data_IF_459732600697
#
_entry.id   IF_459732600697
#
_cell.length_a   1.000
_cell.length_b   1.000
_cell.length_c   1.000
_cell.angle_alpha   90.00
_cell.angle_beta   90.00
_cell.angle_gamma   90.00
#
_symmetry.space_group_name_H-M   'P 1'
#
loop_
_entity.id
_entity.type
_entity.pdbx_description
1 polymer ?
#
# COMPACT_ATOMS: atom_id res chain seq x y z
N UNK A 1 -15.07 -5.10 -3.64
CA UNK A 1 -14.82 -4.15 -3.82
C UNK A 1 -13.82 -4.66 -2.75
N UNK A 2 -11.99 -4.09 -3.41
CA UNK A 2 -11.14 -4.50 -2.11
C UNK A 2 -10.57 -2.86 -1.73
N UNK A 3 -10.57 -2.79 -0.32
CA UNK A 3 -10.05 -2.04 0.47
C UNK A 3 -9.40 -0.88 0.04
N UNK A 4 -7.59 -2.11 0.16
CA UNK A 4 -6.97 -1.00 -0.75
C UNK A 4 -6.96 -0.36 -1.88
N UNK A 5 -7.00 -1.57 -3.02
CA UNK A 5 -7.66 -0.95 -4.31
C UNK A 5 -8.45 0.45 -4.50
N UNK A 6 -9.64 0.23 -4.01
CA UNK A 6 -10.63 1.31 -4.22
C UNK A 6 -9.91 2.45 -2.89
N UNK A 7 -9.65 2.79 -2.30
CA UNK A 7 -8.51 3.76 -2.05
C UNK A 7 -8.04 4.36 -3.34
N UNK A 8 -6.42 3.70 -3.57
CA UNK A 8 -5.69 3.88 -4.17
C UNK A 8 -6.07 4.23 -5.79
N UNK A 9 -7.39 3.60 -6.04
CA UNK A 9 -7.26 4.18 -7.48
C UNK A 9 -7.90 5.23 -7.38
N UNK A 10 -8.85 5.66 -6.63
CA UNK A 10 -9.60 7.36 -6.80
C UNK A 10 -8.91 8.33 -6.25
N UNK A 11 -7.98 7.71 -5.20
CA UNK A 11 -6.89 8.87 -4.51
C UNK A 11 -6.42 9.90 -5.78
N UNK A 12 -6.30 10.08 -6.93
CA UNK A 12 -5.33 10.46 -7.47
C UNK A 12 -6.57 12.20 -7.95
N UNK A 13 -7.70 11.28 -8.19
CA UNK A 13 -8.82 12.04 -8.36
C UNK A 13 -9.20 13.18 -7.38
N UNK A 14 -9.60 12.94 -6.03
CA UNK A 14 -9.67 13.75 -5.17
C UNK A 14 -9.34 15.12 -5.12
N UNK A 15 -7.82 15.62 -5.39
CA UNK A 15 -7.68 17.33 -6.02
C UNK A 15 -8.82 17.73 -6.88
N UNK A 16 -9.63 17.07 -7.62
CA UNK A 16 -10.50 17.56 -8.89
C UNK A 16 -12.03 17.74 -8.22
N UNK A 17 -12.11 17.11 -7.03
CA UNK A 17 -13.73 16.94 -6.82
C UNK A 17 -13.60 18.27 -6.07
N UNK A 18 -13.71 19.61 -5.85
CA UNK A 18 -14.37 20.75 -6.12
C UNK A 18 -14.50 21.39 -7.23
N UNK A 19 -14.25 21.14 -8.03
CA UNK A 19 -14.17 21.17 -9.19
C UNK A 19 -15.72 20.15 -10.06
N UNK A 20 -15.96 19.54 -9.53
CA UNK A 20 -16.68 18.37 -10.08
C UNK A 20 -17.78 17.61 -9.09
N UNK A 21 -18.84 18.48 -8.94
CA UNK A 21 -20.17 17.92 -7.80
C UNK A 21 -20.34 16.17 -8.12
N UNK A 22 -19.99 16.18 -9.16
CA UNK A 22 -20.71 14.58 -9.49
C UNK A 22 -19.70 13.57 -8.93
N UNK A 23 -18.11 13.78 -9.23
CA UNK A 23 -17.00 13.16 -8.68
C UNK A 23 -16.91 13.32 -7.54
N UNK A 24 -17.26 14.29 -6.74
CA UNK A 24 -17.41 14.38 -5.07
C UNK A 24 -17.77 13.85 -5.21
N UNK A 25 -19.20 13.33 -4.89
CA UNK A 25 -20.55 12.75 -4.82
C UNK A 25 -20.12 11.17 -4.81
N UNK A 26 -19.27 10.93 -5.63
CA UNK A 26 -18.73 9.20 -5.97
C UNK A 26 -17.99 9.32 -5.39
N UNK A 27 -16.77 10.26 -5.01
CA UNK A 27 -15.44 9.96 -3.65
C UNK A 27 -15.94 9.52 -2.28
N UNK A 28 -17.17 10.41 -2.28
CA UNK A 28 -18.33 10.10 -0.95
C UNK A 28 -18.60 8.95 -0.74
N UNK A 29 -19.59 8.62 -1.55
CA UNK A 29 -20.28 7.13 -1.63
C UNK A 29 -18.82 6.19 -1.56
N UNK A 30 -17.43 6.39 -2.48
CA UNK A 30 -16.75 5.28 -1.89
C UNK A 30 -15.83 5.04 -0.64
N UNK A 31 -15.85 5.94 0.39
CA UNK A 31 -15.78 6.44 1.26
C UNK A 31 -16.65 5.22 2.16
N UNK A 32 -17.64 5.78 2.06
CA UNK A 32 -19.05 5.90 2.96
C UNK A 32 -18.81 4.01 2.97
N UNK A 33 -18.97 3.67 1.60
CA UNK A 33 -19.06 1.94 1.63
C UNK A 33 -17.99 1.01 2.02
N UNK A 34 -16.37 1.76 2.15
CA UNK A 34 -15.26 1.46 2.87
C UNK A 34 -15.87 1.34 4.45
N UNK A 35 -16.30 2.17 4.84
CA UNK A 35 -16.67 2.19 6.03
C UNK A 35 -17.91 1.04 6.91
N UNK A 36 -18.84 1.01 5.76
CA UNK A 36 -19.57 -0.34 5.92
C UNK A 36 -18.88 -1.59 5.56
N UNK A 37 -18.25 -1.82 4.90
CA UNK A 37 -17.47 -2.88 4.53
C UNK A 37 -16.14 -3.06 5.99
N UNK A 38 -15.84 -1.99 6.35
CA UNK A 38 -14.79 -2.06 8.10
C UNK A 38 -15.93 -2.24 8.95
N UNK A 39 -17.33 -2.17 9.22
CA UNK A 39 -18.21 -2.62 10.01
C UNK A 39 -18.92 -4.10 10.14
N UNK A 40 -18.91 -4.52 8.52
CA UNK A 40 -19.08 -5.88 8.65
C UNK A 40 -18.07 -6.95 8.32
N UNK A 41 -17.08 -6.60 8.62
CA UNK A 41 -15.82 -7.03 9.05
C UNK A 41 -14.76 -6.61 8.40
N UNK A 42 -13.72 -6.40 9.75
CA UNK A 42 -12.50 -5.35 9.74
C UNK A 42 -11.26 -6.73 9.40
N UNK A 43 -11.01 -7.77 9.70
CA UNK A 43 -10.34 -8.51 8.52
C UNK A 43 -10.74 -8.97 7.33
N UNK A 44 -11.70 -8.67 6.40
CA UNK A 44 -11.73 -9.51 5.46
C UNK A 44 -10.65 -7.78 4.44
N UNK A 45 -10.22 -8.44 3.27
CA UNK A 45 -9.69 -7.17 2.40
C UNK A 45 -10.37 -6.98 1.41
N UNK A 46 -11.37 -7.86 1.08
CA UNK A 46 -12.45 -7.54 0.10
C UNK A 46 -13.69 -7.69 -0.03
N UNK A 47 -15.05 -7.37 -0.10
CA UNK A 47 -16.37 -7.33 -0.22
C UNK A 47 -17.09 -7.50 -1.35
N UNK A 48 -18.10 -8.03 -1.58
CA UNK A 48 -19.46 -8.49 -2.47
C UNK A 48 -20.27 -7.00 -2.66
N UNK A 49 -21.16 -7.40 -3.61
CA UNK A 49 -22.11 -6.30 -3.59
C UNK A 49 -23.42 -7.15 -2.93
N UNK A 50 -23.39 -6.87 -1.61
CA UNK A 50 -24.26 -7.64 -1.06
C UNK A 50 -24.00 -8.96 -0.68
N UNK A 51 -24.99 -9.97 -0.15
CA UNK A 51 -24.57 -11.09 0.15
C UNK A 51 -24.30 -12.07 -0.89
N UNK A 52 -23.67 -12.76 -0.71
CA UNK A 52 -23.30 -14.52 -2.06
C UNK A 52 -22.79 -15.47 -1.40
N UNK A 53 -23.98 -16.53 -0.70
CA UNK A 53 -23.82 -17.38 0.19
C UNK A 53 -22.74 -18.72 -0.24
N UNK A 54 -22.66 -18.76 -1.62
CA UNK A 54 -21.18 -19.59 -2.37
C UNK A 54 -20.56 -18.67 -3.19
N UNK A 55 -20.09 -17.60 -2.60
CA UNK A 55 -18.79 -16.89 -3.63
C UNK A 55 -17.92 -17.13 -3.33
N UNK A 56 -16.78 -17.41 -3.98
CA UNK A 56 -15.60 -17.68 -4.79
C UNK A 56 -15.03 -18.40 -3.70
N UNK A 57 -14.50 -17.64 -2.59
CA UNK A 57 -13.78 -18.05 -1.74
C UNK A 57 -14.52 -18.56 -0.35
N UNK A 58 -15.31 -18.59 -0.26
CA UNK A 58 -16.52 -19.33 0.63
C UNK A 58 -15.84 -20.71 1.68
N UNK A 59 -14.94 -21.41 0.59
CA UNK A 59 -14.55 -22.57 1.38
C UNK A 59 -13.07 -22.05 2.15
N UNK A 60 -12.21 -21.64 2.43
CA UNK A 60 -11.38 -20.77 3.21
C UNK A 60 -11.43 -21.18 4.57
N UNK A 61 -10.60 -21.50 5.00
CA UNK A 61 -10.64 -21.86 6.69
C UNK A 61 -10.67 -20.67 7.39
N UNK A 62 -11.34 -19.70 7.73
CA UNK A 62 -11.41 -18.64 8.29
C UNK A 62 -13.03 -18.19 8.92
N UNK A 63 -13.36 -16.94 9.02
CA UNK A 63 -15.08 -17.13 9.82
C UNK A 63 -15.51 -16.10 8.87
N UNK A 64 -15.57 -17.00 6.83
CA UNK A 64 -16.12 -16.16 6.19
C UNK A 64 -18.03 -16.02 6.45
N UNK A 65 -18.10 -14.74 5.72
CA UNK A 65 -19.52 -14.06 5.76
C UNK A 65 -19.75 -14.28 4.05
N UNK A 66 -21.36 -14.32 3.67
CA UNK A 66 -21.60 -14.06 2.20
C UNK A 66 -21.68 -12.90 1.94
N UNK A 67 -21.20 -11.41 2.60
CA UNK A 67 -20.79 -10.20 2.32
C UNK A 67 -19.27 -9.95 1.89
N UNK A 68 -18.54 -11.16 1.94
CA UNK A 68 -17.21 -11.28 2.15
C UNK A 68 -16.84 -11.71 0.56
N UNK A 69 -15.96 -11.13 0.26
CA UNK A 69 -15.17 -11.71 -1.30
C UNK A 69 -14.31 -12.73 -1.18
N UNK A 70 -13.21 -11.85 0.20
CA UNK A 70 -12.10 -12.80 0.53
C UNK A 70 -11.94 -12.33 2.14
N UNK A 71 -11.27 -12.99 2.99
CA UNK A 71 -10.70 -12.41 4.26
C UNK A 71 -9.14 -12.74 4.68
N UNK A 72 -8.57 -12.35 3.66
CA UNK A 72 -7.10 -12.09 3.71
C UNK A 72 -6.78 -10.84 5.08
N UNK A 73 -6.36 -10.93 5.91
CA UNK A 73 -5.77 -10.06 7.12
C UNK A 73 -4.87 -9.09 7.05
N UNK A 74 -4.82 -7.74 6.16
CA UNK A 74 -3.75 -6.92 5.93
C UNK A 74 -4.22 -5.67 6.58
N UNK A 75 -2.87 -5.19 7.51
CA UNK A 75 -3.40 -3.65 8.26
C UNK A 75 -3.41 -2.58 6.99
N UNK A 76 -3.08 -3.02 6.08
CA UNK A 76 -3.29 -2.02 5.08
C UNK A 76 -4.94 -1.46 4.20
N UNK A 77 -5.46 -2.75 4.36
CA UNK A 77 -6.59 -2.83 4.30
C UNK A 77 -7.81 -1.67 4.87
N UNK A 78 -7.29 -1.67 6.09
CA UNK A 78 -7.80 -0.59 7.13
C UNK A 78 -7.06 1.01 7.02
N UNK A 79 -6.44 0.73 6.40
CA UNK A 79 -5.66 2.14 6.48
C UNK A 79 -5.44 3.03 5.10
N UNK A 80 -5.29 2.70 4.58
CA UNK A 80 -6.50 2.78 3.07
C UNK A 80 -8.08 4.27 3.26
N UNK A 81 -8.93 3.29 3.37
CA UNK A 81 -10.00 4.37 3.97
C UNK A 81 -9.54 5.11 4.73
N UNK A 82 -9.06 5.18 5.48
CA UNK A 82 -8.66 6.49 6.74
C UNK A 82 -7.63 7.30 6.02
N UNK A 83 -6.95 6.76 5.36
CA UNK A 83 -6.33 8.10 4.36
C UNK A 83 -6.92 8.65 3.45
N UNK A 84 -7.64 8.02 2.42
CA UNK A 84 -8.77 8.46 1.46
C UNK A 84 -9.94 9.34 2.33
N UNK A 85 -10.22 9.28 2.94
CA UNK A 85 -11.13 9.80 3.54
C UNK A 85 -10.66 11.43 4.21
N UNK A 86 -9.31 11.56 5.02
CA UNK A 86 -8.89 12.69 5.48
C UNK A 86 -7.98 13.06 4.26
N UNK A 87 -7.88 12.64 2.92
CA UNK A 87 -7.40 13.76 1.94
C UNK A 87 -8.59 14.13 1.07
N UNK A 88 -9.80 13.51 1.36
CA UNK A 88 -11.22 13.97 0.81
C UNK A 88 -11.56 15.47 1.81
N UNK A 89 -11.46 15.14 3.19
CA UNK A 89 -11.92 16.29 3.97
C UNK A 89 -10.72 17.66 3.90
N UNK A 90 -9.59 16.62 3.50
CA UNK A 90 -8.61 18.31 3.43
C UNK A 90 -8.77 19.08 2.28
N UNK A 91 -9.13 18.32 1.45
CA UNK A 91 -9.36 18.64 0.11
C UNK A 91 -10.88 19.57 -0.70
N UNK A 92 -11.63 19.02 0.44
CA UNK A 92 -13.04 19.68 0.35
C UNK A 92 -13.89 20.59 0.92
N UNK A 93 -13.28 19.88 2.16
CA UNK A 93 -13.74 20.76 3.93
C UNK A 93 -15.05 20.26 3.79
N UNK A 94 -15.62 19.03 3.21
CA UNK A 94 -16.85 18.23 3.58
C UNK A 94 -16.32 17.16 4.75
N UNK A 95 -17.66 17.15 5.64
CA UNK A 95 -16.97 16.94 7.07
C UNK A 95 -18.21 15.89 7.30
N UNK A 96 -19.45 15.92 6.07
CA UNK A 96 -20.36 14.77 6.37
C UNK A 96 -20.53 13.64 6.11
N UNK A 97 -19.08 13.02 5.57
CA UNK A 97 -19.21 11.83 5.93
C UNK A 97 -18.51 10.82 7.27
N UNK A 98 -18.16 11.98 7.97
CA UNK A 98 -17.83 11.05 9.35
C UNK A 98 -19.19 11.35 10.21
N UNK A 99 -19.96 10.41 10.19
CA UNK A 99 -21.01 10.17 10.64
C UNK A 99 -20.78 8.83 11.86
N UNK A 100 -21.88 8.20 11.81
CA UNK A 100 -21.84 7.35 13.24
C UNK A 100 -21.18 5.85 12.74
N UNK A 101 -21.25 6.05 11.30
CA UNK A 101 -20.88 4.67 10.08
C UNK A 101 -19.13 4.87 10.86
N UNK A 102 -18.79 6.24 10.46
CA UNK A 102 -17.17 6.18 10.47
C UNK A 102 -16.97 5.85 12.23
N UNK A 103 -17.60 6.11 13.18
CA UNK A 103 -17.35 6.25 14.51
C UNK A 103 -17.13 4.80 14.80
N UNK A 104 -17.87 3.80 14.64
CA UNK A 104 -17.77 2.50 14.56
C UNK A 104 -16.80 1.67 13.51
N UNK A 105 -16.83 2.37 12.17
CA UNK A 105 -15.02 1.87 11.39
C UNK A 105 -14.09 2.04 12.67
N UNK A 106 -13.87 3.32 13.09
CA UNK A 106 -12.67 3.48 13.63
C UNK A 106 -12.44 2.96 15.15
N UNK A 107 -13.98 2.46 15.24
CA UNK A 107 -13.57 1.79 16.64
C UNK A 107 -13.17 0.43 16.57
N UNK A 108 -13.92 -0.23 15.51
CA UNK A 108 -12.86 -1.45 15.16
C UNK A 108 -12.14 -1.68 14.03
N UNK A 109 -11.30 -0.90 13.80
CA UNK A 109 -9.71 -0.22 13.51
C UNK A 109 -9.02 -0.84 14.66
N UNK A 110 -9.16 -0.08 16.14
CA UNK A 110 -8.68 0.18 16.70
C UNK A 110 -8.59 -0.89 17.60
N UNK A 111 -9.40 -2.04 17.78
CA UNK A 111 -10.11 -2.84 18.37
C UNK A 111 -9.16 -4.53 17.63
N UNK A 112 -8.88 -4.08 16.47
CA UNK A 112 -8.62 -5.22 15.47
C UNK A 112 -7.30 -4.91 15.53
N UNK A 113 -7.21 -3.71 15.42
CA UNK A 113 -5.24 -3.38 15.67
C UNK A 113 -4.57 -3.71 16.61
N UNK A 114 -5.49 -3.40 18.02
CA UNK A 114 -4.63 -3.69 19.84
C UNK A 114 -4.68 -5.60 19.37
N UNK A 115 -5.71 -6.09 19.09
CA UNK A 115 -5.86 -7.87 18.94
C UNK A 115 -4.83 -8.60 18.42
N UNK A 116 -4.42 -7.42 17.23
CA UNK A 116 -3.34 -7.66 16.33
C UNK A 116 -2.26 -7.92 16.90
N UNK A 117 -1.77 -6.75 17.94
CA UNK A 117 -0.45 -6.53 18.60
C UNK A 117 -0.32 -8.01 19.33
N UNK A 118 -1.31 -8.80 19.71
CA UNK A 118 -1.20 -10.03 20.32
C UNK A 118 -0.45 -10.01 21.51
N UNK A 119 -0.66 -9.07 22.11
CA UNK A 119 -0.55 -8.98 23.90
C UNK A 119 -1.27 -9.47 24.38
N UNK A 120 -2.28 -10.15 25.06
CA UNK A 120 -3.47 -11.05 25.48
C UNK A 120 -3.47 -12.75 24.56
N UNK A 121 -2.38 -12.97 23.52
CA UNK A 121 -2.59 -14.19 23.17
C UNK A 121 -2.59 -13.99 21.34
N UNK A 122 -2.97 -14.84 21.14
CA UNK A 122 -2.96 -15.05 19.20
C UNK A 122 -3.73 -14.11 18.59
N UNK A 123 -5.08 -13.30 19.21
CA UNK A 123 -6.23 -12.80 18.67
C UNK A 123 -6.98 -13.77 17.88
N UNK A 124 -8.24 -13.31 17.53
CA UNK A 124 -9.13 -14.23 16.98
C UNK A 124 -9.38 -14.29 15.51
N UNK A 125 -7.83 -14.04 14.99
CA UNK A 125 -8.15 -14.56 13.21
C UNK A 125 -7.18 -15.35 13.04
N UNK A 126 -7.73 -16.19 12.00
CA UNK A 126 -6.98 -17.53 11.58
C UNK A 126 -7.49 -17.89 9.99
N UNK A 127 -6.33 -18.14 8.72
CA UNK A 127 -6.55 -18.30 7.47
C UNK A 127 -5.83 -19.28 7.25
N UNK A 128 -6.53 -20.18 6.79
CA UNK A 128 -5.89 -21.04 5.59
C UNK A 128 -6.56 -21.80 4.09
N UNK A 129 -5.98 -21.55 3.22
CA UNK A 129 -6.82 -22.23 1.99
C UNK A 129 -6.06 -23.20 1.04
N UNK A 130 -7.09 -23.98 0.91
CA UNK A 130 -6.27 -25.16 -0.12
C UNK A 130 -6.15 -24.59 -1.16
N UNK A 131 -4.47 -24.85 -1.57
CA UNK A 131 -4.03 -24.27 -2.70
C UNK A 131 -2.40 -25.06 -2.68
N UNK A 132 -1.95 -24.32 -4.20
CA UNK A 132 -0.69 -25.29 -4.45
C UNK A 132 0.12 -23.80 -4.06
N UNK A 133 0.05 -22.66 -4.02
CA UNK A 133 0.64 -21.31 -3.70
C UNK A 133 0.99 -21.34 -2.41
N UNK A 134 2.01 -21.86 -1.63
CA UNK A 134 2.75 -21.30 -0.83
C UNK A 134 2.26 -19.85 0.20
N UNK A 135 2.53 -19.24 -0.91
CA UNK A 135 2.43 -18.12 -0.15
C UNK A 135 0.67 -17.43 -0.32
N UNK A 136 -0.43 -18.06 -0.75
CA UNK A 136 -1.68 -18.28 -0.64
C UNK A 136 -2.62 -18.52 0.79
N UNK A 137 -1.80 -18.66 1.38
CA UNK A 137 -1.94 -19.37 2.70
C UNK A 137 -1.00 -19.26 3.82
N UNK A 138 -1.55 -19.31 5.05
CA UNK A 138 -1.41 -19.14 6.66
C UNK A 138 -0.82 -20.39 7.31
N UNK A 139 0.90 -20.76 7.53
CA UNK A 139 1.22 -21.82 8.19
C UNK A 139 0.84 -21.47 9.20
N UNK A 140 1.34 -22.74 10.10
CA UNK A 140 1.02 -23.06 11.65
C UNK A 140 -0.44 -22.61 11.90
N UNK A 141 -1.64 -23.52 11.19
CA UNK A 141 -2.77 -24.14 11.40
C UNK A 141 -3.62 -22.20 11.10
N UNK A 142 -3.20 -21.51 10.36
CA UNK A 142 -3.47 -20.38 9.92
C UNK A 142 -2.96 -19.14 10.72
N UNK A 143 -2.25 -19.26 11.78
CA UNK A 143 -1.83 -18.53 12.34
C UNK A 143 -0.44 -17.66 12.20
N UNK A 144 0.22 -18.19 11.75
CA UNK A 144 1.77 -17.76 10.76
C UNK A 144 2.48 -17.83 11.39
N UNK A 145 3.76 -17.56 11.59
CA UNK A 145 4.90 -17.50 11.96
C UNK A 145 5.11 -16.79 13.48
N UNK A 146 5.66 -17.27 14.77
CA UNK A 146 5.42 -16.88 15.84
C UNK A 146 5.81 -15.90 15.84
N UNK A 147 5.28 -14.31 16.71
CA UNK A 147 5.55 -13.25 16.88
C UNK A 147 5.89 -13.13 18.76
N UNK A 148 6.84 -12.35 18.82
CA UNK A 148 6.99 -11.81 20.12
C UNK A 148 6.51 -10.37 20.57
N UNK A 149 5.32 -10.22 21.12
CA UNK A 149 4.12 -8.95 21.53
C UNK A 149 5.37 -7.97 21.87
N UNK A 150 5.74 -6.99 21.18
CA UNK A 150 6.34 -5.88 21.21
C UNK A 150 5.63 -4.38 20.95
N UNK A 151 4.44 -4.62 20.59
CA UNK A 151 3.94 -3.27 20.59
C UNK A 151 3.69 -3.02 18.53
N UNK A 152 4.20 -3.47 18.26
CA UNK A 152 3.86 -4.04 16.42
C UNK A 152 2.48 -4.61 16.17
N UNK A 153 1.83 -4.57 14.98
CA UNK A 153 0.17 -5.04 14.82
C UNK A 153 0.80 -6.62 13.60
N UNK A 154 0.70 -7.59 13.96
CA UNK A 154 0.58 -8.68 12.87
C UNK A 154 0.07 -7.92 12.35
N UNK A 155 0.09 -8.13 10.00
CA UNK A 155 -0.07 -8.64 9.28
C UNK A 155 -0.35 -10.35 9.00
N UNK A 156 -0.86 -10.45 8.69
CA UNK A 156 -0.84 -12.50 7.77
C UNK A 156 -0.69 -12.48 6.53
N UNK A 157 -0.78 -11.17 5.79
CA UNK A 157 -0.62 -10.86 4.27
C UNK A 157 0.02 -9.70 4.39
N UNK A 158 0.20 -9.31 3.08
CA UNK A 158 1.11 -8.10 2.29
C UNK A 158 -0.11 -7.86 1.18
N UNK A 159 0.26 -6.19 1.10
CA UNK A 159 -0.40 -5.60 0.06
C UNK A 159 -0.31 -6.40 -1.52
N UNK A 160 0.28 -7.49 -1.46
CA UNK A 160 0.26 -8.48 -2.51
C UNK A 160 -0.55 -9.43 -3.20
N UNK A 161 -1.22 -9.35 -1.44
CA UNK A 161 -2.03 -10.62 -1.22
C UNK A 161 -1.08 -12.04 -0.77
N UNK A 162 -0.02 -11.95 -0.65
CA UNK A 162 1.08 -13.13 -0.20
C UNK A 162 1.24 -13.46 1.14
N UNK A 163 1.47 -14.35 1.85
CA UNK A 163 0.93 -14.36 3.25
C UNK A 163 2.64 -13.85 3.45
N UNK A 164 2.76 -13.14 4.85
CA UNK A 164 4.01 -12.98 5.60
C UNK A 164 5.13 -14.03 6.06
N UNK A 165 5.84 -13.67 5.80
CA UNK A 165 7.11 -14.78 6.14
C UNK A 165 7.35 -14.48 7.53
N UNK A 166 7.57 -12.87 8.44
CA UNK A 166 7.79 -12.57 9.59
C UNK A 166 6.43 -11.97 9.84
N UNK A 167 5.49 -12.32 10.35
CA UNK A 167 4.20 -11.39 10.76
C UNK A 167 4.20 -9.56 11.10
N UNK A 168 5.50 -9.49 11.71
CA UNK A 168 5.36 -7.70 11.52
C UNK A 168 5.81 -7.25 10.79
N UNK A 169 5.08 -6.79 9.34
CA UNK A 169 4.97 -6.12 8.46
C UNK A 169 5.70 -4.75 8.32
N UNK A 170 6.68 -3.89 7.94
CA UNK A 170 7.29 -2.72 8.95
C UNK A 170 6.76 -1.77 7.72
N UNK A 171 6.74 -1.72 6.44
CA UNK A 171 5.43 -0.40 5.93
C UNK A 171 4.24 -0.50 6.47
N UNK A 172 3.39 -1.34 6.56
CA UNK A 172 2.38 -1.67 6.86
C UNK A 172 2.22 -0.83 8.33
N UNK A 173 3.19 -1.57 9.14
CA UNK A 173 2.99 -0.49 10.69
C UNK A 173 3.04 0.82 10.79
N UNK A 174 4.13 1.07 9.75
CA UNK A 174 4.75 2.56 9.53
C UNK A 174 3.00 3.40 9.00
N UNK A 175 2.44 3.01 7.75
CA UNK A 175 1.37 2.80 7.57
C UNK A 175 -0.19 3.11 8.69
N UNK A 176 0.20 2.46 9.68
CA UNK A 176 -1.15 2.27 10.42
C UNK A 176 -0.53 3.80 11.54
N UNK A 177 0.55 4.13 11.45
CA UNK A 177 0.92 5.13 12.92
C UNK A 177 0.42 6.59 11.91
N UNK A 178 0.44 6.80 10.47
CA UNK A 178 0.37 7.82 9.77
C UNK A 178 -1.41 7.75 9.80
N UNK A 179 -1.94 6.82 9.35
CA UNK A 179 -3.27 6.46 9.67
C UNK A 179 -3.72 6.68 10.68
N UNK A 180 -3.47 6.26 12.25
CA UNK A 180 -4.21 6.28 13.02
C UNK A 180 -4.52 8.19 13.62
N UNK A 181 -2.86 8.79 13.16
CA UNK A 181 -2.59 9.84 13.05
C UNK A 181 -3.24 10.89 12.75
N UNK A 182 -4.21 10.54 11.27
CA UNK A 182 -5.30 11.22 10.71
C UNK A 182 -6.38 10.95 10.97
N UNK A 183 -6.72 9.51 11.34
CA UNK A 183 -8.04 9.32 12.00
C UNK A 183 -8.46 10.12 13.13
N UNK A 184 -7.10 10.40 14.28
CA UNK A 184 -7.41 11.03 15.52
C UNK A 184 -7.20 12.32 14.97
N UNK A 185 -7.23 13.31 14.36
CA UNK A 185 -7.26 14.68 13.83
C UNK A 185 -8.78 14.75 13.63
N UNK A 186 -9.59 13.49 12.35
CA UNK A 186 -10.52 13.82 12.42
C UNK A 186 -11.72 13.69 13.29
N UNK A 187 -11.16 12.76 13.92
CA UNK A 187 -11.98 12.42 15.58
C UNK A 187 -11.76 13.73 17.21
N UNK A 188 -10.64 14.70 16.88
CA UNK A 188 -10.99 15.65 17.70
C UNK A 188 -11.65 17.17 16.80
N UNK A 189 -11.27 17.41 15.91
CA UNK A 189 -11.73 18.51 15.01
C UNK A 189 -13.32 18.45 14.77
N UNK A 190 -13.52 17.04 14.17
CA UNK A 190 -14.84 17.20 13.36
C UNK A 190 -16.23 16.49 14.47
N UNK A 191 -15.54 14.97 14.93
CA UNK A 191 -16.49 14.36 15.67
C UNK A 191 -16.37 14.63 17.13
N UNK A 192 -15.67 15.60 18.00
CA UNK A 192 -15.48 15.97 18.87
C UNK A 192 -15.39 14.69 19.90
N UNK A 193 -14.99 13.74 19.42
CA UNK A 193 -15.05 12.21 20.23
C UNK A 193 -13.20 12.47 21.08
N UNK A 194 -12.80 12.80 21.83
CA UNK A 194 -11.92 13.62 22.11
C UNK A 194 -10.90 12.33 22.91
N UNK A 195 -11.98 11.09 23.48
CA UNK A 195 -11.51 9.94 24.04
C UNK A 195 -11.02 8.82 23.24
N UNK A 196 -12.00 8.82 22.10
CA UNK A 196 -11.41 8.13 20.67
C UNK A 196 -10.07 8.62 20.21
N UNK A 197 -10.20 10.07 20.01
CA UNK A 197 -8.89 10.70 19.26
C UNK A 197 -7.94 9.95 20.08
N UNK A 198 -7.36 10.25 21.43
CA UNK A 198 -6.74 9.97 22.33
C UNK A 198 -6.10 8.53 22.03
N UNK A 199 -6.99 7.51 22.33
CA UNK A 199 -6.46 6.33 21.82
C UNK A 199 -6.18 6.23 20.30
N UNK A 200 -6.39 7.08 19.24
CA UNK A 200 -5.87 6.72 18.32
C UNK A 200 -4.09 7.01 18.61
N UNK A 201 -4.05 7.84 19.36
CA UNK A 201 -2.89 8.87 19.36
C UNK A 201 -1.66 7.97 20.43
N UNK A 202 -2.34 7.26 20.98
CA UNK A 202 -1.60 6.37 22.03
C UNK A 202 -0.80 5.10 21.50
N UNK A 203 -2.14 4.47 20.37
CA UNK A 203 -1.88 3.59 19.73
C UNK A 203 -0.80 3.45 18.53
N UNK A 204 -1.10 5.04 17.76
CA UNK A 204 0.09 5.51 17.43
C UNK A 204 1.35 5.46 17.79
N UNK A 205 1.41 6.09 19.04
CA UNK A 205 2.79 6.04 19.69
C UNK A 205 3.47 5.11 20.08
N UNK A 206 2.85 4.05 20.16
CA UNK A 206 3.22 2.54 21.06
C UNK A 206 3.65 2.11 19.56
N UNK A 207 3.17 1.78 18.46
CA UNK A 207 3.56 1.22 17.28
C UNK A 207 4.50 2.44 16.46
N UNK A 208 5.07 3.32 16.94
CA UNK A 208 5.90 4.18 16.30
C UNK A 208 7.27 4.11 17.03
N UNK A 209 7.26 3.56 18.30
CA UNK A 209 8.27 3.38 19.44
C UNK A 209 8.92 1.92 18.99
N UNK A 210 7.96 1.12 19.03
CA UNK A 210 7.99 -0.51 18.42
C UNK A 210 8.96 -0.06 16.93
N UNK A 211 8.51 0.01 16.08
CA UNK A 211 9.18 0.25 15.16
C UNK A 211 10.18 1.24 15.38
N UNK A 212 10.82 2.31 15.82
CA UNK A 212 12.14 2.68 16.11
C UNK A 212 13.22 1.56 16.78
N UNK A 213 12.55 0.76 17.54
CA UNK A 213 13.48 -0.08 18.04
C UNK A 213 14.08 -1.66 17.61
N UNK A 214 12.82 -2.22 16.67
CA UNK A 214 13.13 -3.41 16.02
C UNK A 214 12.64 -3.38 14.61
N UNK A 215 12.34 -2.77 13.96
CA UNK A 215 12.14 -2.36 12.30
C UNK A 215 13.76 -2.05 11.95
N UNK A 216 15.13 -1.53 12.43
CA UNK A 216 16.06 -1.61 12.23
C UNK A 216 17.13 -2.46 11.97
N UNK A 217 17.54 -2.42 10.94
CA UNK A 217 18.91 -3.50 10.61
C UNK A 217 19.97 -2.82 10.18
N UNK A 218 20.74 -3.07 11.03
CA UNK A 218 22.21 -2.83 10.68
C UNK A 218 23.56 -3.25 9.75
N UNK A 219 23.10 -3.12 8.58
CA UNK A 219 23.52 -3.85 7.01
C UNK A 219 24.82 -3.06 6.89
N UNK A 220 25.51 -4.38 6.71
CA UNK A 220 27.67 -4.05 6.66
C UNK A 220 27.66 -3.16 5.40
N UNK A 221 26.74 -3.02 4.65
CA UNK A 221 27.09 -2.34 2.97
C UNK A 221 26.42 -0.90 3.36
N UNK A 222 25.11 -0.76 3.90
CA UNK A 222 23.91 0.19 3.83
C UNK A 222 24.29 0.85 5.16
N UNK A 223 24.46 0.44 5.76
CA UNK A 223 24.77 1.15 7.08
C UNK A 223 23.09 1.05 7.63
N UNK A 224 21.91 1.92 8.91
CA UNK A 224 21.20 1.39 9.05
C UNK A 224 20.00 1.17 8.02
N UNK A 225 19.28 0.41 8.21
CA UNK A 225 18.24 0.33 7.03
C UNK A 225 16.92 -0.39 7.35
N UNK A 226 15.42 -0.08 7.34
CA UNK A 226 14.05 -0.86 7.66
C UNK A 226 14.78 -2.04 6.71
N UNK A 227 13.75 -3.41 7.72
CA UNK A 227 14.06 -4.52 7.43
C UNK A 227 12.62 -4.12 6.95
N UNK A 228 11.69 -5.29 6.14
CA UNK A 228 10.63 -5.48 5.24
C UNK A 228 9.46 -6.27 6.53
N UNK A 229 10.01 -7.25 6.89
CA UNK A 229 9.44 -7.92 7.89
C UNK A 229 9.86 -8.29 9.08
N UNK A 230 9.64 -8.16 10.48
CA UNK A 230 10.24 -8.68 11.44
C UNK A 230 9.19 -9.45 12.51
N UNK A 231 9.79 -10.05 13.61
CA UNK A 231 9.41 -10.75 14.50
C UNK A 231 9.33 -10.49 16.06
N UNK A 232 9.94 -9.28 16.52
CA UNK A 232 10.36 -8.94 17.82
C UNK A 232 11.42 -10.02 18.49
N UNK A 233 11.47 -11.34 18.14
CA UNK A 233 12.89 -11.91 18.60
C UNK A 233 13.81 -11.74 17.71
N UNK A 234 13.77 -10.83 17.39
CA UNK A 234 15.48 -10.60 16.79
C UNK A 234 15.78 -10.90 15.36
N UNK A 235 15.01 -11.25 14.90
CA UNK A 235 15.14 -11.83 13.26
C UNK A 235 14.24 -10.60 11.81
N UNK A 236 15.04 -10.85 11.04
CA UNK A 236 14.82 -9.30 9.93
C UNK A 236 14.62 -9.69 8.54
N UNK A 237 13.67 -9.45 7.87
CA UNK A 237 13.61 -10.05 6.47
C UNK A 237 13.91 -9.00 5.36
N UNK A 238 14.82 -9.18 5.06
CA UNK A 238 15.57 -7.91 3.92
C UNK A 238 15.17 -8.46 2.72
N UNK A 239 14.38 -7.57 2.61
CA UNK A 239 13.47 -7.82 0.94
C UNK A 239 12.77 -6.27 0.85
N UNK A 240 12.39 -5.91 -0.16
CA UNK A 240 11.48 -5.38 -0.61
C UNK A 240 10.49 -5.57 -1.54
N UNK A 241 8.94 -5.24 -1.46
CA UNK A 241 7.93 -5.73 -2.55
C UNK A 241 7.22 -4.76 -3.29
N UNK A 242 6.78 -5.04 -4.52
CA UNK A 242 6.76 -3.83 -5.08
C UNK A 242 5.19 -2.76 -4.75
N UNK A 243 4.32 -3.79 -3.90
CA UNK A 243 2.83 -3.18 -3.79
C UNK A 243 3.17 -2.42 -2.87
N UNK A 244 2.25 -1.20 -2.63
CA UNK A 244 2.32 0.02 -1.55
C UNK A 244 1.07 -0.36 -0.44
N UNK A 245 1.64 -0.74 0.38
CA UNK A 245 2.94 -0.19 1.50
C UNK A 245 4.12 -1.28 1.32
N UNK A 246 4.93 -0.33 0.57
CA UNK A 246 6.25 -0.91 0.79
C UNK A 246 7.29 -0.20 1.45
N UNK A 247 8.96 -0.53 1.44
CA UNK A 247 9.82 0.10 2.12
C UNK A 247 9.97 1.49 1.25
N UNK A 248 10.24 1.20 -0.36
CA UNK A 248 10.38 2.38 -0.80
C UNK A 248 9.21 3.57 -0.71
N UNK A 249 7.98 2.98 -0.98
CA UNK A 249 7.07 4.25 -0.69
C UNK A 249 6.93 4.95 0.33
N UNK A 250 7.37 4.71 1.82
CA UNK A 250 7.08 4.96 2.39
C UNK A 250 6.68 6.76 3.03
N UNK A 251 7.59 7.15 1.77
CA UNK A 251 7.63 9.23 1.76
C UNK A 251 6.33 8.88 1.09
N UNK A 252 5.76 8.47 0.22
CA UNK A 252 4.84 8.43 -0.64
C UNK A 252 3.38 8.61 0.29
N UNK A 253 3.96 7.69 1.17
CA UNK A 253 2.46 7.67 1.83
C UNK A 253 2.41 8.43 2.99
N UNK A 254 3.45 9.29 3.34
CA UNK A 254 3.84 10.12 4.55
C UNK A 254 3.87 9.57 6.13
N UNK A 255 4.63 8.81 6.01
CA UNK A 255 5.10 7.84 7.10
C UNK A 255 6.39 8.20 7.64
N UNK A 256 7.24 8.36 6.73
CA UNK A 256 8.47 8.76 6.76
C UNK A 256 8.79 10.03 5.91
N UNK A 257 9.67 10.87 6.53
CA UNK A 257 10.49 12.02 5.94
C UNK A 257 11.48 11.44 5.03
N UNK A 258 11.54 12.24 3.63
CA UNK A 258 12.25 11.07 2.13
C UNK A 258 13.52 11.65 2.60
N UNK A 259 13.72 12.42 3.50
CA UNK A 259 15.51 12.83 3.96
C UNK A 259 16.03 12.17 5.34
N UNK A 260 14.81 11.59 6.04
CA UNK A 260 15.32 10.37 6.91
C UNK A 260 16.59 9.66 6.36
N UNK A 261 17.55 9.48 7.09
CA UNK A 261 18.61 8.70 6.98
C UNK A 261 18.90 7.24 7.09
N UNK A 262 17.83 6.88 7.58
CA UNK A 262 18.04 5.40 7.43
C UNK A 262 16.98 4.79 6.75
N UNK A 263 15.88 6.13 6.47
CA UNK A 263 14.98 5.84 4.69
C UNK A 263 15.85 6.05 3.55
N UNK A 264 16.51 6.74 3.41
CA UNK A 264 17.81 7.06 2.24
C UNK A 264 18.88 5.42 1.99
N UNK A 265 18.84 5.08 3.08
CA UNK A 265 19.99 4.31 2.96
C UNK A 265 18.81 2.84 2.60
N UNK A 266 18.15 2.62 3.22
CA UNK A 266 16.90 1.87 2.62
C UNK A 266 16.79 2.16 1.23
N UNK A 267 16.11 2.71 0.83
CA UNK A 267 16.38 3.36 -0.82
C UNK A 267 17.38 2.88 -1.42
N UNK A 268 18.68 3.10 -1.17
CA UNK A 268 19.69 2.38 -2.13
C UNK A 268 19.88 0.73 -2.03
N UNK A 269 19.29 0.10 -1.28
CA UNK A 269 19.21 -1.25 -0.45
C UNK A 269 17.91 -2.00 -1.57
N UNK A 270 17.13 -1.36 -1.49
CA UNK A 270 16.10 -1.92 -2.11
C UNK A 270 15.66 -1.69 -3.39
N UNK A 271 16.70 -1.00 -3.95
CA UNK A 271 17.01 -0.69 -5.33
C UNK A 271 18.47 -1.16 -5.86
N UNK A 272 18.56 -2.44 -5.33
CA UNK A 272 20.07 -2.72 -5.56
C UNK A 272 20.10 -4.46 -6.01
N UNK A 273 21.23 -5.28 -6.47
CA UNK A 273 20.69 -6.37 -6.12
C UNK A 273 20.91 -7.19 -5.15
N UNK A 274 21.46 -6.58 -3.57
CA UNK A 274 20.89 -7.13 -2.58
C UNK A 274 19.70 -7.14 -2.22
N UNK A 275 18.51 -6.42 -2.41
CA UNK A 275 17.45 -7.01 -2.68
C UNK A 275 17.23 -7.95 -3.65
N UNK A 276 16.58 -9.05 -3.23
CA UNK A 276 16.14 -10.61 -4.09
C UNK A 276 14.92 -10.02 -4.99
N UNK A 277 14.06 -9.29 -4.82
CA UNK A 277 13.32 -8.50 -5.78
C UNK A 277 13.57 -7.63 -6.83
N UNK A 278 15.22 -7.49 -6.40
CA UNK A 278 14.99 -5.95 -7.49
C UNK A 278 15.86 -7.07 -8.37
N UNK A 279 15.04 -6.50 -9.86
CA UNK A 279 15.76 -6.87 -11.36
C UNK A 279 15.87 -6.04 -12.05
N UNK A 280 16.98 -6.20 -12.87
CA UNK A 280 17.17 -5.52 -14.00
C UNK A 280 17.43 -6.28 -15.67
N UNK A 281 17.38 -5.42 -16.47
CA UNK A 281 17.78 -6.38 -17.52
C UNK A 281 17.45 -5.05 -18.84
N UNK A 282 17.34 -5.72 -20.35
CA UNK A 282 17.77 -4.96 -21.15
C UNK A 282 16.18 -3.70 -20.99
N UNK A 283 15.17 -4.46 -21.25
CA UNK A 283 13.61 -3.52 -20.63
C UNK A 283 14.01 -2.51 -20.13
N UNK A 284 14.31 -2.81 -18.44
CA UNK A 284 14.11 -1.79 -17.58
C UNK A 284 14.54 -2.32 -16.27
N UNK A 285 14.87 -2.04 -15.43
CA UNK A 285 15.01 -2.49 -13.65
C UNK A 285 14.01 -1.70 -12.87
N UNK A 286 13.28 -2.75 -11.55
CA UNK A 286 12.88 -2.44 -10.85
C UNK A 286 12.56 -3.28 -9.78
N UNK A 287 11.95 -2.75 -8.71
CA UNK A 287 11.17 -4.08 -7.84
C UNK A 287 10.24 -4.77 -8.04
N UNK A 288 10.08 -6.14 -8.03
CA UNK A 288 8.49 -7.06 -7.95
C UNK A 288 8.32 -8.01 -7.12
N UNK A 289 8.18 -9.04 -6.82
CA UNK A 289 7.85 -9.61 -5.48
C UNK A 289 7.44 -11.37 -6.05
N UNK A 290 7.66 -11.82 -4.84
CA UNK A 290 7.41 -12.89 -5.16
C UNK A 290 5.65 -13.69 -5.90
N UNK A 291 4.57 -12.74 -5.96
CA UNK A 291 3.46 -12.82 -5.87
C UNK A 291 3.40 -13.40 -7.57
N UNK A 292 4.29 -12.43 -8.26
CA UNK A 292 4.68 -12.91 -10.21
C UNK A 292 5.54 -13.71 -9.93
N UNK A 293 6.73 -13.79 -9.30
CA UNK A 293 7.75 -14.51 -9.28
C UNK A 293 9.31 -13.89 -9.62
N UNK A 294 10.32 -14.30 -10.32
CA UNK A 294 11.47 -13.48 -10.86
C UNK A 294 11.16 -12.94 -12.23
N UNK A 295 11.95 -12.11 -12.13
CA UNK A 295 12.82 -11.46 -13.72
C UNK A 295 11.68 -10.45 -13.63
N UNK A 296 10.23 -10.11 -13.15
CA UNK A 296 8.92 -9.60 -12.96
C UNK A 296 9.29 -8.13 -12.64
N UNK A 297 9.38 -7.32 -13.48
CA UNK A 297 8.80 -5.57 -12.71
C UNK A 297 7.83 -5.35 -12.59
N UNK A 298 7.90 -4.62 -11.47
CA UNK A 298 6.14 -3.77 -11.26
C UNK A 298 6.46 -2.31 -11.67
N UNK A 299 5.52 -1.98 -12.68
CA UNK A 299 5.71 -0.15 -13.02
C UNK A 299 5.41 0.39 -11.69
N UNK A 300 5.19 -0.30 -10.48
CA UNK A 300 4.61 0.88 -9.74
C UNK A 300 5.70 1.09 -8.38
N UNK A 301 6.58 -0.19 -8.55
CA UNK A 301 8.32 0.46 -8.15
C UNK A 301 8.89 1.64 -8.79
N UNK A 302 8.62 1.32 -10.34
CA UNK A 302 9.44 2.48 -10.57
C UNK A 302 9.03 3.84 -10.20
N UNK A 303 7.63 3.75 -10.46
CA UNK A 303 6.63 5.25 -10.02
C UNK A 303 7.23 5.56 -8.99
N UNK A 304 6.99 4.88 -7.73
CA UNK A 304 7.45 4.61 -6.38
C UNK A 304 8.76 5.67 -6.30
N UNK A 305 9.59 5.21 -7.30
CA UNK A 305 11.17 5.46 -7.16
C UNK A 305 10.87 6.98 -7.72
N UNK A 306 10.45 7.57 -8.85
CA UNK A 306 9.73 8.64 -9.13
C UNK A 306 9.30 9.74 -7.98
N UNK A 307 8.27 8.90 -7.83
CA UNK A 307 7.75 10.11 -6.37
C UNK A 307 8.37 10.15 -5.26
N UNK A 308 9.35 9.23 -5.02
CA UNK A 308 10.10 9.45 -3.18
C UNK A 308 11.82 10.16 -3.75
N UNK A 309 11.90 10.84 -5.22
CA UNK A 309 12.84 11.17 -5.80
C UNK A 309 12.99 12.75 -5.81
N UNK A 310 13.63 13.39 -5.26
CA UNK A 310 13.89 15.29 -5.39
C UNK A 310 14.86 15.18 -6.40
N UNK A 311 15.49 14.06 -7.03
CA UNK A 311 16.37 14.72 -8.42
C UNK A 311 15.73 14.21 -9.74
N UNK A 312 15.35 15.19 -10.36
CA UNK A 312 15.29 15.67 -12.06
C UNK A 312 15.30 14.44 -13.04
N UNK A 313 16.68 14.13 -12.88
CA UNK A 313 16.98 13.38 -13.83
C UNK A 313 16.46 12.27 -13.68
N UNK A 314 16.24 11.50 -12.48
CA UNK A 314 15.80 10.19 -11.82
C UNK A 314 14.41 9.91 -12.20
N UNK A 315 13.94 11.58 -11.87
CA UNK A 315 12.05 11.06 -12.43
C UNK A 315 12.31 11.04 -13.71
N UNK A 316 12.90 11.76 -14.43
CA UNK A 316 12.53 11.72 -16.14
C UNK A 316 13.17 10.37 -16.62
N UNK A 317 14.09 9.69 -15.75
CA UNK A 317 14.59 8.45 -16.23
C UNK A 317 13.69 7.20 -16.06
N UNK A 318 13.08 7.20 -14.64
CA UNK A 318 11.76 6.69 -14.35
C UNK A 318 10.37 7.01 -15.25
N UNK A 319 10.09 7.84 -15.68
CA UNK A 319 8.85 8.10 -16.78
C UNK A 319 9.04 7.66 -18.08
N UNK A 320 10.67 7.71 -18.58
CA UNK A 320 10.92 7.00 -19.80
C UNK A 320 10.76 5.66 -19.64
N UNK A 321 11.27 4.71 -18.94
CA UNK A 321 11.56 3.58 -18.81
C UNK A 321 10.09 3.27 -18.39
N UNK A 322 8.56 3.83 -17.70
CA UNK A 322 7.50 3.38 -17.84
C UNK A 322 6.61 3.40 -19.05
N UNK A 323 7.51 4.85 -20.09
CA UNK A 323 6.65 5.02 -21.24
C UNK A 323 7.63 3.96 -22.55
N UNK A 324 8.74 3.20 -22.30
CA UNK A 324 9.52 2.20 -23.07
C UNK A 324 8.95 0.78 -22.76
N UNK A 325 7.98 0.17 -21.32
CA UNK A 325 8.24 -0.83 -21.15
C UNK A 325 6.42 -0.94 -21.41
N UNK A 326 5.26 0.08 -22.30
CA UNK A 326 3.91 -0.42 -21.83
C UNK A 326 3.45 -1.03 -23.03
N UNK A 327 4.31 -1.45 -23.80
CA UNK A 327 4.53 -2.77 -24.62
C UNK A 327 3.63 -2.03 -26.14
N UNK A 328 3.58 -1.21 -26.13
CA UNK A 328 2.62 -0.49 -27.43
C UNK A 328 1.39 -0.91 -26.94
N UNK A 329 0.98 -0.84 -25.85
CA UNK A 329 -0.71 -0.75 -25.54
C UNK A 329 -1.30 0.56 -24.74
N UNK A 330 -0.26 1.50 -24.39
CA UNK A 330 -0.65 2.69 -24.41
C UNK A 330 -0.53 2.49 -22.09
N UNK A 331 -1.00 1.05 -22.07
CA UNK A 331 -1.45 1.24 -20.56
C UNK A 331 -0.39 0.71 -19.69
N UNK A 332 -0.62 0.56 -18.46
CA UNK A 332 0.73 0.77 -17.06
C UNK A 332 0.33 -0.94 -16.71
N UNK A 333 1.14 -2.13 -17.38
CA UNK A 333 0.64 -3.60 -17.02
C UNK A 333 0.82 -3.74 -15.52
N UNK A 334 0.32 -4.83 -14.96
CA UNK A 334 0.88 -5.45 -13.27
C UNK A 334 2.29 -5.61 -13.37
N UNK A 335 2.59 -6.31 -13.94
CA UNK A 335 4.20 -6.34 -13.99
C UNK A 335 4.89 -7.03 -15.42
N UNK A 336 6.04 -6.55 -15.82
CA UNK A 336 6.57 -7.14 -16.87
C UNK A 336 7.97 -7.43 -17.00
N UNK A 337 8.55 -8.51 -17.89
CA UNK A 337 9.96 -8.79 -17.40
C UNK A 337 11.34 -8.28 -18.09
N UNK A 338 11.78 -8.29 -17.23
CA UNK A 338 13.29 -7.46 -16.92
C UNK A 338 13.83 -7.33 -18.84
N UNK A 339 13.50 -8.35 -19.10
CA UNK A 339 14.71 -8.58 -20.72
C UNK A 339 13.55 -8.20 -21.67
N UNK A 340 12.14 -7.82 -21.68
CA UNK A 340 11.25 -8.38 -22.63
C UNK A 340 9.89 -7.45 -22.32
N UNK A 341 9.79 -6.71 -23.08
CA UNK A 341 8.33 -5.67 -22.38
C UNK A 341 7.27 -6.10 -22.91
N UNK A 342 7.16 -6.59 -23.89
CA UNK A 342 6.26 -7.70 -24.48
C UNK A 342 5.48 -9.12 -23.93
N UNK A 343 6.33 -9.53 -23.03
CA UNK A 343 6.13 -10.68 -21.74
C UNK A 343 5.54 -9.54 -20.76
N UNK A 344 4.47 -9.79 -20.05
CA UNK A 344 3.93 -8.82 -19.12
C UNK A 344 2.49 -9.36 -18.57
N UNK A 345 2.30 -9.15 -17.22
CA UNK A 345 0.72 -9.98 -16.35
C UNK A 345 -0.22 -8.77 -16.66
N UNK A 346 -1.59 -9.20 -16.61
CA UNK A 346 -2.50 -7.88 -16.89
C UNK A 346 -2.36 -6.50 -17.84
N UNK A 347 -2.83 -7.00 -18.92
CA UNK A 347 -2.61 -6.14 -19.96
C UNK A 347 -2.80 -4.37 -19.24
N UNK A 348 -3.93 -4.63 -18.56
CA UNK A 348 -4.38 -3.21 -17.97
C UNK A 348 -4.62 -3.56 -16.40
N UNK A 349 -3.39 -2.60 -16.02
CA UNK A 349 -4.08 -2.51 -14.39
C UNK A 349 -4.22 -1.75 -13.36
N UNK A 350 -5.73 -1.36 -13.20
CA UNK A 350 -6.37 -0.32 -12.95
C UNK A 350 -5.52 0.60 -11.84
N UNK A 351 -4.93 0.32 -10.59
CA UNK A 351 -4.19 0.41 -9.97
C UNK A 351 -2.83 1.49 -10.08
N UNK A 352 -2.14 0.74 -11.20
CA UNK A 352 -1.15 1.13 -11.40
C UNK A 352 -1.06 2.29 -13.00
N UNK A 353 -2.40 2.39 -13.85
CA UNK A 353 -2.93 3.69 -14.01
C UNK A 353 -3.26 4.14 -13.52
N UNK A 354 -3.78 4.33 -12.71
CA UNK A 354 -4.43 5.41 -11.47
C UNK A 354 -3.23 6.70 -11.02
N UNK A 355 -2.25 5.65 -10.77
CA UNK A 355 -0.66 6.09 -10.09
C UNK A 355 -0.05 6.44 -10.90
N UNK A 356 0.02 5.95 -12.19
CA UNK A 356 0.80 6.76 -13.00
C UNK A 356 -0.03 8.01 -13.65
N UNK A 357 -1.07 8.22 -13.40
CA UNK A 357 -1.95 9.34 -13.64
C UNK A 357 -1.24 10.59 -12.72
N UNK A 358 -1.79 9.71 -10.80
CA UNK A 358 -1.08 10.80 -10.11
C UNK A 358 0.55 11.45 -10.28
N UNK A 359 1.25 10.19 -10.69
CA UNK A 359 3.05 11.26 -11.27
C UNK A 359 2.65 12.41 -11.73
N UNK A 360 2.13 11.94 -13.17
CA UNK A 360 1.97 12.92 -13.93
C UNK A 360 1.28 14.69 -13.19
N UNK A 361 0.24 14.08 -12.65
CA UNK A 361 -0.18 15.41 -12.01
C UNK A 361 0.48 15.97 -11.07
N UNK A 362 1.09 15.11 -10.14
CA UNK A 362 2.10 15.46 -8.92
C UNK A 362 3.04 16.66 -9.85
N UNK A 363 3.64 16.46 -11.18
CA UNK A 363 4.66 17.18 -11.96
C UNK A 363 4.39 18.42 -12.37
N UNK A 364 3.27 18.34 -12.79
CA UNK A 364 2.53 19.34 -13.15
C UNK A 364 2.11 20.56 -12.16
N UNK A 365 1.72 20.02 -11.32
CA UNK A 365 1.62 20.72 -9.75
C UNK A 365 2.75 21.07 -9.02
N UNK A 366 3.76 20.88 -9.40
CA UNK A 366 5.41 21.03 -8.90
C UNK A 366 5.87 22.27 -10.19
N UNK A 367 5.19 22.43 -11.00
CA UNK A 367 5.69 23.52 -12.61
C UNK A 367 6.91 22.43 -13.15
N UNK A 368 6.75 21.17 -13.13
CA UNK A 368 8.26 20.69 -14.13
C UNK A 368 7.29 19.62 -15.00
N UNK A 369 6.65 21.09 -15.96
CA UNK A 369 5.65 20.66 -16.77
C UNK A 369 7.13 20.31 -18.08
N UNK A 370 8.03 21.29 -18.45
CA UNK A 370 9.10 21.34 -18.81
C UNK A 370 9.73 19.50 -18.99
N UNK A 371 10.23 18.98 -18.01
CA UNK A 371 10.55 17.79 -17.61
C UNK A 371 9.71 16.77 -18.33
N UNK A 372 8.21 16.83 -18.63
CA UNK A 372 7.51 15.98 -19.59
C UNK A 372 7.65 16.04 -21.23
N UNK A 373 7.63 17.69 -20.86
CA UNK A 373 7.29 17.86 -22.37
C UNK A 373 8.99 17.50 -23.14
N UNK A 374 10.29 17.41 -22.53
CA UNK A 374 11.18 16.89 -23.28
C UNK A 374 11.42 15.31 -23.31
N UNK A 375 10.88 14.80 -22.96
CA UNK A 375 10.17 13.26 -23.21
C UNK A 375 8.96 13.06 -24.71
N UNK A 376 8.56 13.99 -24.82
CA UNK A 376 7.42 13.49 -26.14
C UNK A 376 8.04 14.16 -27.16
N UNK A 377 9.36 15.39 -27.18
CA UNK A 377 10.42 15.25 -28.51
C UNK A 377 11.39 14.21 -28.67
N UNK A 378 11.81 13.06 -27.87
CA UNK A 378 12.51 11.96 -27.80
C UNK A 378 11.61 11.13 -28.50
N UNK A 379 10.33 11.13 -28.71
CA UNK A 379 9.47 9.91 -29.11
C UNK A 379 8.93 10.04 -30.05
N UNK A 380 9.20 11.30 -30.76
CA UNK A 380 9.28 11.67 -32.42
C UNK A 380 10.04 11.03 -33.23
N UNK A 381 9.49 9.86 -33.97
CA UNK A 381 10.54 9.47 -35.21
C UNK A 381 10.92 10.82 -36.23
N UNK A 382 12.10 11.46 -36.52
CA UNK A 382 12.32 12.33 -37.11
C UNK A 382 11.56 12.20 -38.68
N UNK A 383 10.50 12.60 -38.90
CA UNK A 383 9.95 12.65 -40.11
C UNK A 383 10.55 13.19 -41.11
N UNK A 384 11.69 12.69 -41.61
CA UNK A 384 13.00 12.78 -42.99
C UNK A 384 11.73 13.30 -43.87
N UNK A 385 10.82 14.49 -44.22
CA UNK A 385 10.75 14.99 -45.80
C UNK A 385 11.39 13.67 -46.84
N UNK A 386 10.45 13.45 -47.65
CA UNK A 386 10.71 12.91 -48.97
C UNK A 386 10.45 14.11 -49.86
#
# INVERSE_FOLDING_TARGET
MWLRDSGAQVWPYVQLANADPELKEMLAGVILRQFKCINIDPYANAFNDGAIPDGHWMSDLTDMKPELHERKWEIDSLCYPLRLAYHYWKTTGDASIFNEEWIQAITNVLKTFKEQQRKDGVGPYKFQRKTERALDTVSNDGLGAPVKPVGLIVSSFRPSDDATTLQFLVPSNFFAVSSLRKAAEILEKVNKKTALSKECKDLAQEVETALKKYAVYNHPKYGKIYAFEVDGFGNHHLMDDANVPSLLAMPYLGDVNVNDPIYQNTRRFVWSEDNPYFFKGKAGEGIGGPHIGYDMVWPMSIMMKAFTSQNDAEIKTCIKMLMDTDADTGFMHESFHKDNPKKFTRAWFAWQNTLFGELILKLVNEGKVDLLLSLIHISEPTRHSL
#
